data_IF_663110662270
#
_entry.id   IF_663110662270
#
_cell.length_a   1.000
_cell.length_b   1.000
_cell.length_c   1.000
_cell.angle_alpha   90.00
_cell.angle_beta   90.00
_cell.angle_gamma   90.00
#
_symmetry.space_group_name_H-M   'P 1'
#
loop_
_entity.id
_entity.type
_entity.pdbx_description
1 polymer ?
#
# COMPACT_ATOMS: atom_id res chain seq x y z
N UNK A 1 -7.47 -41.81 -7.93
CA UNK A 1 -8.85 -41.59 -8.69
C UNK A 1 -8.90 -39.91 -9.02
N UNK A 2 -8.47 -39.54 -10.28
CA UNK A 2 -8.52 -38.31 -10.56
C UNK A 2 -10.13 -37.76 -10.22
N UNK A 3 -9.85 -36.61 -9.85
CA UNK A 3 -10.56 -35.30 -9.81
C UNK A 3 -10.31 -33.50 -10.55
N UNK A 4 -10.31 -33.20 -11.51
CA UNK A 4 -9.81 -31.90 -12.25
C UNK A 4 -11.45 -31.67 -12.48
N UNK A 5 -11.42 -30.64 -12.00
CA UNK A 5 -12.48 -29.53 -12.30
C UNK A 5 -12.26 -28.62 -12.86
N UNK A 6 -12.38 -28.13 -13.81
CA UNK A 6 -12.07 -26.85 -14.71
C UNK A 6 -13.08 -26.40 -14.90
N UNK A 7 -13.45 -24.94 -14.39
CA UNK A 7 -14.60 -24.21 -14.59
C UNK A 7 -14.27 -23.26 -15.38
N UNK A 8 -14.40 -23.19 -16.90
CA UNK A 8 -14.50 -22.18 -17.28
C UNK A 8 -15.49 -21.03 -17.59
N UNK A 9 -15.53 -20.19 -17.12
CA UNK A 9 -16.20 -18.81 -17.28
C UNK A 9 -16.25 -17.99 -18.71
N UNK A 10 -16.57 -18.30 -19.32
CA UNK A 10 -17.38 -17.79 -20.67
C UNK A 10 -18.45 -16.34 -20.43
N UNK A 11 -17.59 -15.50 -20.57
CA UNK A 11 -18.38 -13.84 -20.75
C UNK A 11 -18.74 -13.18 -21.94
N UNK A 12 -20.25 -13.37 -22.35
CA UNK A 12 -20.50 -12.74 -23.45
C UNK A 12 -20.79 -10.80 -23.17
N UNK A 13 -20.09 -10.40 -24.02
CA UNK A 13 -20.00 -9.07 -24.27
C UNK A 13 -21.24 -8.24 -24.49
N UNK A 14 -22.32 -7.82 -24.20
CA UNK A 14 -23.40 -7.04 -24.75
C UNK A 14 -22.85 -5.28 -24.97
N UNK A 15 -22.60 -5.42 -26.09
CA UNK A 15 -22.68 -4.19 -26.74
C UNK A 15 -24.27 -3.20 -27.25
N UNK A 16 -24.48 -2.52 -26.20
CA UNK A 16 -25.37 -1.34 -26.86
C UNK A 16 -24.75 -0.19 -27.30
N UNK A 17 -25.43 0.37 -28.29
CA UNK A 17 -25.27 1.13 -28.97
C UNK A 17 -26.55 1.82 -29.32
N UNK A 18 -26.47 3.12 -28.71
CA UNK A 18 -27.77 4.08 -28.65
C UNK A 18 -26.55 5.07 -29.11
N UNK A 19 -27.30 5.43 -30.55
CA UNK A 19 -27.60 6.62 -31.23
C UNK A 19 -28.85 7.72 -30.54
N UNK A 20 -28.14 8.86 -30.16
CA UNK A 20 -28.57 9.54 -30.57
C UNK A 20 -28.77 11.14 -31.19
N UNK A 21 -29.82 11.40 -32.19
CA UNK A 21 -29.27 12.47 -33.04
C UNK A 21 -29.67 13.27 -32.68
N UNK A 22 -29.27 14.59 -32.12
CA UNK A 22 -29.54 16.15 -31.53
C UNK A 22 -29.49 17.06 -32.40
N UNK A 23 -30.02 18.08 -32.59
CA UNK A 23 -30.35 18.90 -33.35
C UNK A 23 -29.60 20.14 -32.81
N UNK A 24 -29.32 21.47 -33.96
CA UNK A 24 -27.75 21.88 -33.05
C UNK A 24 -29.17 23.52 -33.01
N UNK A 25 -28.18 23.43 -31.63
CA UNK A 25 -29.31 24.74 -31.34
C UNK A 25 -28.45 25.55 -31.40
N UNK A 26 -28.85 27.29 -32.20
CA UNK A 26 -28.01 28.21 -32.19
C UNK A 26 -27.51 28.73 -31.23
N UNK A 27 -26.39 28.82 -30.25
CA UNK A 27 -26.15 29.59 -28.95
C UNK A 27 -25.10 30.36 -29.36
N UNK A 28 -25.58 32.10 -28.68
CA UNK A 28 -24.87 32.95 -29.05
C UNK A 28 -23.21 32.92 -28.49
N UNK A 29 -22.12 33.60 -28.96
CA UNK A 29 -20.74 33.59 -28.10
C UNK A 29 -20.79 34.34 -26.54
N UNK A 30 -20.91 34.03 -25.32
CA UNK A 30 -20.43 34.36 -24.38
C UNK A 30 -19.26 34.56 -23.86
N UNK A 31 -18.57 35.47 -23.82
CA UNK A 31 -17.70 35.71 -23.38
C UNK A 31 -16.89 35.25 -22.15
N UNK A 32 -16.25 33.82 -21.89
CA UNK A 32 -15.47 33.62 -20.62
C UNK A 32 -14.58 34.65 -20.02
N UNK A 33 -15.21 35.56 -19.34
CA UNK A 33 -14.37 36.28 -17.87
C UNK A 33 -14.30 35.04 -17.45
N UNK A 34 -12.62 34.62 -16.72
CA UNK A 34 -12.25 34.61 -15.55
C UNK A 34 -12.33 33.32 -14.70
N UNK A 35 -12.36 32.10 -15.52
CA UNK A 35 -12.03 31.05 -14.41
C UNK A 35 -10.60 30.64 -14.88
N UNK A 36 -9.79 31.40 -13.51
CA UNK A 36 -8.46 30.87 -13.35
C UNK A 36 -8.53 29.20 -12.57
N UNK A 37 -8.71 28.51 -13.31
CA UNK A 37 -8.39 27.29 -12.77
C UNK A 37 -7.25 27.00 -11.96
N UNK A 38 -7.03 27.59 -10.56
CA UNK A 38 -5.98 27.38 -10.50
C UNK A 38 -5.64 25.49 -10.59
N UNK A 39 -5.06 25.35 -11.12
CA UNK A 39 -4.11 24.00 -11.16
C UNK A 39 -3.07 23.78 -9.77
N UNK A 40 -4.13 23.25 -8.96
CA UNK A 40 -2.94 22.55 -7.73
C UNK A 40 -2.52 21.24 -8.57
N UNK A 41 -1.15 22.10 -8.29
CA UNK A 41 0.61 21.56 -9.03
C UNK A 41 0.28 20.40 -7.88
N UNK A 42 -0.26 19.35 -7.99
CA UNK A 42 0.08 18.07 -7.60
C UNK A 42 1.76 18.31 -6.92
N UNK A 43 1.96 18.79 -5.64
CA UNK A 43 3.30 18.34 -4.95
C UNK A 43 3.85 17.41 -5.21
N UNK A 44 4.95 16.85 -6.42
CA UNK A 44 5.76 15.66 -7.08
C UNK A 44 6.35 15.69 -5.51
N UNK A 45 6.47 14.57 -4.85
CA UNK A 45 6.95 14.52 -3.45
C UNK A 45 8.01 14.48 -3.41
N UNK A 46 8.72 15.21 -2.94
CA UNK A 46 10.42 15.33 -2.22
C UNK A 46 11.19 14.20 -2.43
N UNK A 47 11.29 13.07 -3.22
CA UNK A 47 12.39 11.61 -3.63
C UNK A 47 13.30 11.66 -3.12
N UNK A 48 13.90 13.21 -2.60
CA UNK A 48 15.71 13.32 -1.85
C UNK A 48 15.75 12.80 -0.23
N UNK A 49 13.90 13.20 0.33
CA UNK A 49 14.06 12.19 1.54
C UNK A 49 13.95 11.07 1.61
N UNK A 50 13.52 10.06 0.38
CA UNK A 50 13.43 8.76 0.37
C UNK A 50 14.40 7.96 0.74
N UNK A 51 15.86 8.50 0.01
CA UNK A 51 17.09 8.49 0.36
C UNK A 51 17.72 7.55 1.89
N UNK A 52 16.61 8.48 3.10
CA UNK A 52 16.90 8.30 4.59
C UNK A 52 16.08 6.44 4.99
N UNK A 53 15.56 6.73 4.17
CA UNK A 53 13.76 5.85 4.51
C UNK A 53 14.65 3.97 4.60
N UNK A 54 15.03 3.25 6.17
CA UNK A 54 15.43 1.97 5.62
C UNK A 54 13.90 1.04 5.82
N UNK A 55 13.94 -0.05 4.98
CA UNK A 55 13.10 -1.23 4.61
C UNK A 55 13.19 -2.15 5.23
N UNK A 56 12.91 -2.95 6.55
CA UNK A 56 13.40 -4.57 6.57
C UNK A 56 12.53 -5.44 5.76
N UNK A 57 12.59 -6.33 5.24
CA UNK A 57 11.49 -6.87 5.05
C UNK A 57 12.12 -8.56 5.26
N UNK A 58 11.20 -9.32 5.82
CA UNK A 58 11.15 -10.87 5.61
C UNK A 58 10.86 -11.50 4.94
N UNK A 59 11.49 -12.56 4.05
CA UNK A 59 10.82 -13.68 2.93
C UNK A 59 11.05 -15.19 3.43
N UNK A 60 10.29 -15.49 2.84
CA UNK A 60 10.32 -16.91 3.03
C UNK A 60 11.83 -18.02 2.73
N UNK A 61 11.96 -18.78 2.97
CA UNK A 61 13.37 -19.47 2.66
C UNK A 61 13.20 -19.71 0.83
N UNK A 62 11.67 -19.98 0.73
CA UNK A 62 11.40 -20.53 -0.94
C UNK A 62 11.36 -19.34 -1.73
N UNK A 63 11.19 -17.89 -1.32
CA UNK A 63 11.31 -16.59 -1.99
C UNK A 63 12.68 -16.20 -1.88
N UNK A 64 13.94 -17.06 -1.54
CA UNK A 64 15.20 -16.46 -1.74
C UNK A 64 15.44 -15.90 -3.39
N UNK A 65 14.89 -16.46 -4.22
CA UNK A 65 14.99 -15.95 -5.45
C UNK A 65 14.21 -14.43 -5.71
N UNK A 66 13.20 -14.01 -5.11
CA UNK A 66 12.57 -12.69 -5.34
C UNK A 66 13.50 -11.14 -4.89
N UNK A 67 14.48 -11.68 -3.83
CA UNK A 67 15.32 -10.33 -3.24
C UNK A 67 15.55 -9.57 -3.78
N UNK A 68 15.94 -9.64 -4.94
CA UNK A 68 16.53 -8.51 -5.99
C UNK A 68 15.03 -7.90 -6.40
N UNK A 69 13.96 -8.17 -7.37
CA UNK A 69 12.67 -8.25 -7.48
C UNK A 69 12.34 -6.79 -6.12
N UNK A 70 12.21 -7.03 -5.09
CA UNK A 70 11.95 -6.57 -3.75
C UNK A 70 12.68 -5.64 -3.84
N UNK A 71 14.37 -5.52 -3.96
CA UNK A 71 15.07 -4.26 -4.15
C UNK A 71 14.92 -3.69 -5.24
N UNK A 72 14.39 -3.74 -6.13
CA UNK A 72 13.94 -3.08 -7.19
C UNK A 72 12.81 -2.24 -7.35
N UNK A 73 12.18 -2.88 -6.71
CA UNK A 73 10.70 -2.34 -6.57
C UNK A 73 10.81 -1.11 -5.44
N UNK A 74 11.74 -0.78 -4.57
CA UNK A 74 12.10 0.23 -3.74
C UNK A 74 12.76 1.00 -4.00
N UNK A 75 14.02 0.90 -4.87
CA UNK A 75 15.18 1.53 -6.01
C UNK A 75 13.72 2.71 -6.33
N UNK A 76 12.71 1.68 -7.40
CA UNK A 76 12.38 2.84 -8.14
C UNK A 76 11.87 3.84 -7.62
N UNK A 77 11.38 3.79 -6.29
CA UNK A 77 10.83 4.78 -5.16
C UNK A 77 12.20 5.46 -4.52
N UNK A 78 13.26 5.85 -5.14
CA UNK A 78 14.97 6.15 -4.77
C UNK A 78 14.88 5.96 -3.09
N UNK A 79 14.60 4.74 -2.61
CA UNK A 79 14.99 4.16 -1.50
C UNK A 79 15.91 2.87 -1.89
N UNK A 80 17.14 3.09 -1.20
CA UNK A 80 18.37 2.52 -1.30
C UNK A 80 18.85 1.53 -0.48
N UNK A 81 18.13 1.96 0.99
CA UNK A 81 18.61 1.44 2.40
C UNK A 81 17.50 0.24 2.78
N UNK A 82 17.43 -0.89 1.53
CA UNK A 82 16.93 -1.99 1.71
C UNK A 82 17.27 -3.16 2.09
N UNK A 83 17.38 -3.73 3.36
CA UNK A 83 17.38 -4.93 4.01
C UNK A 83 16.22 -6.58 4.13
N UNK A 84 16.37 -6.96 2.88
CA UNK A 84 15.69 -8.37 2.48
C UNK A 84 16.81 -9.19 3.44
N UNK A 85 16.09 -10.17 3.84
CA UNK A 85 16.47 -11.29 5.07
C UNK A 85 15.64 -12.08 4.78
N UNK A 86 15.66 -13.41 5.12
CA UNK A 86 15.29 -14.96 4.74
C UNK A 86 15.06 -15.29 6.40
N UNK A 87 13.87 -15.51 5.99
CA UNK A 87 13.14 -15.99 7.41
C UNK A 87 14.01 -17.63 7.85
N UNK A 88 14.86 -17.74 8.99
CA UNK A 88 15.21 -18.94 9.22
C UNK A 88 14.74 -19.96 9.18
N UNK A 89 13.27 -20.37 9.34
CA UNK A 89 12.34 -21.59 9.31
C UNK A 89 10.73 -21.46 9.58
N UNK A 90 10.08 -21.58 8.59
CA UNK A 90 8.88 -21.39 8.22
C UNK A 90 8.33 -20.04 7.43
N UNK A 91 6.97 -19.43 7.70
CA UNK A 91 7.05 -18.25 6.91
C UNK A 91 7.16 -16.91 7.87
N UNK A 92 7.78 -16.10 7.74
CA UNK A 92 7.96 -14.44 8.17
C UNK A 92 6.32 -14.38 9.49
N UNK A 93 6.63 -13.83 10.70
CA UNK A 93 5.43 -13.22 10.88
C UNK A 93 4.37 -11.88 9.59
N UNK A 94 3.16 -12.17 9.62
CA UNK A 94 2.33 -11.29 8.77
C UNK A 94 1.84 -9.90 9.26
N UNK A 95 2.94 -9.24 9.75
CA UNK A 95 2.84 -7.94 10.32
C UNK A 95 3.71 -6.99 9.02
N UNK A 96 3.24 -5.61 9.10
CA UNK A 96 3.61 -4.33 8.88
C UNK A 96 3.90 -3.27 9.79
N UNK A 97 4.43 -2.16 9.32
CA UNK A 97 4.58 -1.54 10.34
C UNK A 97 5.90 0.20 9.50
N UNK A 98 4.85 1.03 9.99
CA UNK A 98 5.49 2.42 9.51
C UNK A 98 5.96 3.58 10.39
N UNK A 99 7.16 4.26 9.92
CA UNK A 99 7.51 5.17 11.00
C UNK A 99 6.98 6.29 11.06
N UNK A 100 6.99 7.32 11.22
CA UNK A 100 5.68 8.72 11.00
C UNK A 100 6.57 9.35 10.08
N UNK A 101 7.66 9.30 9.19
CA UNK A 101 8.35 9.92 7.84
C UNK A 101 7.82 9.13 6.75
N UNK A 102 7.34 8.26 6.75
CA UNK A 102 7.47 7.26 5.49
C UNK A 102 6.10 8.28 5.03
N UNK A 103 6.42 8.26 3.53
CA UNK A 103 5.47 9.21 2.52
C UNK A 103 4.18 8.19 2.11
N UNK A 104 3.00 8.41 2.48
CA UNK A 104 1.74 7.56 1.86
C UNK A 104 2.16 6.82 0.63
N UNK A 105 2.63 7.35 -0.28
CA UNK A 105 3.31 6.34 -1.63
C UNK A 105 4.00 5.45 -1.26
N UNK A 106 4.94 5.50 -0.70
CA UNK A 106 5.87 4.55 -0.21
C UNK A 106 5.11 3.32 0.68
N UNK A 107 4.35 4.22 1.74
CA UNK A 107 3.86 2.85 2.50
C UNK A 107 2.87 2.25 1.72
N UNK A 108 2.12 2.94 0.80
CA UNK A 108 1.04 1.36 0.03
C UNK A 108 2.00 0.83 -0.85
N UNK A 109 3.00 1.22 -1.16
CA UNK A 109 3.70 -0.17 -2.06
C UNK A 109 4.63 -0.78 -1.30
N UNK A 110 4.64 -0.03 -0.01
CA UNK A 110 5.15 -1.59 1.07
C UNK A 110 3.49 -2.56 1.61
N UNK A 111 2.77 -1.93 1.26
CA UNK A 111 1.71 -2.39 1.63
C UNK A 111 1.21 -3.65 0.79
N UNK A 112 1.28 -3.19 -0.63
CA UNK A 112 1.65 -4.20 -1.77
C UNK A 112 2.78 -4.80 -1.92
N UNK A 113 4.11 -4.95 -1.81
CA UNK A 113 4.84 -5.88 -2.11
C UNK A 113 4.56 -6.65 -0.32
N UNK A 114 4.10 -6.42 0.98
CA UNK A 114 3.86 -7.40 1.97
C UNK A 114 2.61 -8.22 1.21
N UNK A 115 1.61 -7.72 0.49
CA UNK A 115 0.40 -8.57 -0.24
C UNK A 115 1.35 -9.66 -0.98
N UNK A 116 1.93 -9.38 -1.72
CA UNK A 116 2.91 -10.30 -2.87
C UNK A 116 3.54 -11.25 -2.04
N UNK A 117 4.76 -10.33 -1.37
CA UNK A 117 5.90 -11.72 -0.81
C UNK A 117 5.67 -11.92 0.45
N UNK A 118 5.11 -11.20 1.42
CA UNK A 118 4.81 -11.76 2.88
C UNK A 118 3.55 -12.67 3.39
N UNK A 119 2.95 -13.27 2.21
CA UNK A 119 1.73 -14.27 2.46
C UNK A 119 0.39 -13.33 3.06
N UNK A 120 0.29 -12.35 2.98
CA UNK A 120 -0.61 -11.10 3.42
C UNK A 120 -0.04 -9.71 4.38
N UNK A 121 -1.42 -9.52 5.11
CA UNK A 121 -0.78 -8.65 6.33
C UNK A 121 -2.36 -9.53 7.45
N UNK A 122 -1.57 -9.18 8.46
CA UNK A 122 -2.86 -9.88 9.37
C UNK A 122 -2.42 -9.16 10.46
N UNK A 123 -1.24 -8.29 10.96
CA UNK A 123 -1.01 -6.79 12.05
C UNK A 123 -0.40 -6.07 11.64
N UNK A 124 -0.62 -5.07 12.04
CA UNK A 124 0.01 -3.86 12.05
C UNK A 124 0.80 -3.80 13.57
N UNK A 125 1.81 -2.86 13.11
CA UNK A 125 3.06 -2.46 14.26
C UNK A 125 2.60 -1.23 14.90
N UNK A 126 2.62 -1.05 15.80
CA UNK A 126 2.41 0.73 16.26
C UNK A 126 3.22 1.67 16.16
N UNK A 127 2.97 3.35 15.41
CA UNK A 127 3.69 3.69 14.78
C UNK A 127 4.80 4.23 15.44
N UNK A 128 4.46 4.56 17.22
CA UNK A 128 5.12 5.01 17.83
C UNK A 128 6.07 4.37 18.65
N UNK A 129 6.24 3.26 18.00
CA UNK A 129 7.62 1.83 18.84
C UNK A 129 9.09 1.88 17.65
N UNK A 130 8.27 2.52 16.54
CA UNK A 130 9.00 2.59 14.91
C UNK A 130 10.35 3.87 14.97
N UNK A 131 11.25 3.37 14.58
CA UNK A 131 12.29 4.53 13.98
C UNK A 131 11.37 5.78 12.82
N UNK A 132 11.48 6.67 12.90
CA UNK A 132 10.19 8.01 12.31
C UNK A 132 10.85 7.49 10.53
N UNK A 133 11.78 7.02 10.20
CA UNK A 133 11.85 6.85 9.08
C UNK A 133 12.67 4.98 8.50
N UNK A 134 11.69 4.00 9.17
CA UNK A 134 11.56 2.99 9.45
C UNK A 134 10.03 2.08 8.43
N UNK A 135 10.58 1.12 7.93
CA UNK A 135 9.69 0.57 7.12
C UNK A 135 9.76 -1.34 8.14
N UNK A 136 9.08 -1.85 8.43
CA UNK A 136 9.38 -3.23 8.93
C UNK A 136 8.05 -4.06 8.43
N UNK A 137 8.48 -5.03 7.07
CA UNK A 137 7.82 -6.18 7.04
C UNK A 137 7.84 -7.02 7.38
N UNK A 138 7.14 -8.42 7.94
CA UNK A 138 7.58 -9.75 8.32
C UNK A 138 8.39 -10.00 9.71
N UNK A 139 8.81 -8.42 10.52
CA UNK A 139 9.52 -8.50 11.54
C UNK A 139 9.12 -9.31 12.73
N UNK A 140 10.08 -9.91 13.66
CA UNK A 140 9.99 -11.16 14.32
C UNK A 140 10.47 -10.54 15.65
N UNK A 141 10.50 -8.95 15.77
CA UNK A 141 11.36 -8.29 16.92
C UNK A 141 10.58 -7.83 17.25
N UNK A 142 9.25 -7.88 17.84
CA UNK A 142 8.08 -7.07 18.11
C UNK A 142 7.33 -8.52 19.03
N UNK A 143 7.31 -7.78 20.34
CA UNK A 143 6.59 -8.50 20.99
C UNK A 143 4.85 -8.86 20.42
N UNK A 144 4.26 -10.08 20.28
CA UNK A 144 2.45 -10.44 19.64
C UNK A 144 1.94 -9.44 20.47
N UNK A 145 1.86 -8.90 21.83
CA UNK A 145 1.03 -8.06 22.38
C UNK A 145 0.34 -6.83 22.36
N UNK A 146 2.28 -6.13 21.14
CA UNK A 146 1.63 -4.79 20.91
C UNK A 146 1.41 -5.00 19.34
N UNK A 147 0.91 -5.85 18.73
CA UNK A 147 0.52 -6.42 17.35
C UNK A 147 -0.97 -6.11 17.07
N UNK A 148 -1.69 -5.09 16.38
CA UNK A 148 -2.83 -4.74 16.13
C UNK A 148 -3.08 -5.55 14.66
N UNK A 149 -4.70 -6.22 15.21
CA UNK A 149 -5.03 -6.75 13.68
C UNK A 149 -5.47 -6.01 12.82
N UNK A 150 -4.77 -6.17 11.61
CA UNK A 150 -5.09 -5.59 10.00
C UNK A 150 -6.33 -6.04 9.85
N UNK A 151 -7.65 -5.44 9.56
CA UNK A 151 -8.84 -5.73 8.91
C UNK A 151 -8.53 -5.18 7.17
N UNK A 152 -9.11 -6.47 6.36
CA UNK A 152 -9.24 -6.32 4.89
C UNK A 152 -9.61 -4.50 4.99
N UNK A 153 -10.84 -4.26 5.45
CA UNK A 153 -11.26 -2.50 4.96
C UNK A 153 -9.99 -1.40 5.45
N UNK A 154 -9.33 -1.85 6.61
CA UNK A 154 -8.60 -1.21 7.21
C UNK A 154 -7.40 -1.13 5.70
N UNK A 155 -7.22 -1.67 5.48
CA UNK A 155 -5.74 -2.07 4.12
C UNK A 155 -6.55 -1.64 3.37
N UNK A 156 -7.10 -1.50 2.50
CA UNK A 156 -8.04 -0.89 1.42
C UNK A 156 -8.05 0.55 1.63
N UNK A 157 -8.22 1.02 2.74
CA UNK A 157 -8.39 2.36 3.36
C UNK A 157 -6.56 3.45 2.90
N UNK A 158 -5.83 2.31 3.86
CA UNK A 158 -4.76 2.97 3.91
C UNK A 158 -4.37 2.69 2.52
N UNK A 159 -4.38 1.95 1.39
CA UNK A 159 -3.89 1.58 0.28
C UNK A 159 -4.64 3.36 -0.91
N UNK A 160 -5.55 3.70 -0.34
CA UNK A 160 -6.28 4.45 -1.32
C UNK A 160 -5.63 5.60 -1.46
N UNK A 161 -5.17 5.76 -2.78
CA UNK A 161 -4.13 6.55 -3.50
C UNK A 161 -4.31 8.50 -3.40
N UNK A 162 -5.32 8.69 -2.98
CA UNK A 162 -5.56 9.98 -2.67
C UNK A 162 -5.18 10.50 -1.02
N UNK A 163 -4.92 9.64 -0.27
CA UNK A 163 -4.73 10.13 0.84
C UNK A 163 -3.35 10.96 0.89
N UNK A 164 -3.33 12.04 1.56
CA UNK A 164 -1.54 12.51 1.89
C UNK A 164 -0.84 12.15 3.01
N UNK A 165 0.11 12.24 2.93
CA UNK A 165 1.17 11.41 4.02
C UNK A 165 0.37 11.74 5.22
N UNK A 166 -0.03 13.23 5.53
CA UNK A 166 -0.96 13.24 6.67
C UNK A 166 -2.23 12.99 7.21
N UNK A 167 -2.93 12.82 6.22
CA UNK A 167 -4.23 11.81 6.89
C UNK A 167 -3.94 10.39 6.35
N UNK A 168 -2.65 9.51 5.72
CA UNK A 168 -2.39 8.16 6.23
C UNK A 168 -1.68 8.12 7.23
N UNK A 169 -1.03 8.78 7.97
CA UNK A 169 -0.87 8.66 9.27
C UNK A 169 -2.08 8.94 10.36
N UNK A 170 -1.87 9.36 10.04
CA UNK A 170 -3.57 9.93 11.10
C UNK A 170 -4.47 8.73 11.41
N UNK A 171 -4.90 8.32 9.87
CA UNK A 171 -5.64 6.67 10.03
C UNK A 171 -4.92 5.70 10.71
N UNK A 172 -3.21 5.37 10.27
CA UNK A 172 -2.78 4.70 10.68
C UNK A 172 -2.49 4.67 12.40
N UNK A 173 -2.39 5.93 12.81
CA UNK A 173 -2.08 5.80 14.23
C UNK A 173 -3.50 5.81 15.00
N UNK A 174 -4.41 6.02 14.06
CA UNK A 174 -6.21 5.92 14.91
C UNK A 174 -5.95 3.72 14.71
N UNK A 175 -5.17 3.18 13.62
CA UNK A 175 -5.79 1.66 13.56
C UNK A 175 -4.90 1.37 15.13
N UNK A 176 -3.53 1.79 15.17
CA UNK A 176 -2.69 0.98 15.94
C UNK A 176 -2.31 1.62 17.13
N UNK A 177 -3.28 2.86 17.53
CA UNK A 177 -3.22 3.42 19.13
C UNK A 177 -4.59 2.06 20.05
N UNK A 178 -5.12 1.13 19.48
CA UNK A 178 -5.91 0.31 20.19
C UNK A 178 -5.40 -0.10 21.33
N UNK A 179 -6.28 -0.32 22.38
CA UNK A 179 -5.09 -1.08 23.28
C UNK A 179 -4.74 -2.64 22.76
N UNK A 180 -4.64 -3.22 23.12
CA UNK A 180 -3.54 -4.37 23.08
C UNK A 180 -4.96 -5.42 23.26
N UNK A 181 -5.69 -6.50 22.49
CA UNK A 181 -6.91 -7.52 23.03
C UNK A 181 -6.19 -8.11 23.62
N UNK A 182 -6.27 -8.03 24.72
CA UNK A 182 -6.03 -9.14 25.89
C UNK A 182 -6.68 -10.32 25.83
N UNK A 183 -5.95 -11.60 25.15
CA UNK A 183 -6.75 -12.74 24.81
C UNK A 183 -6.84 -13.13 25.97
N UNK A 184 -8.14 -13.07 26.69
CA UNK A 184 -9.01 -13.94 27.85
C UNK A 184 -8.92 -15.39 27.66
#
# INVERSE_FOLDING_TARGET
MNNRNIFFFVTAGFFLTVMLIGTPSKAEPMDPAGASAQRVDAERPDRSANGKILVEIYLSPEQKGEIEAVKKAFEALSITKVRPQLFRKGHPPQNIGFGKEIPAEVAREAIRLAMTYNGGIQYFLPEKRLAPNYIGIGVSIFDEAFQVPAGADDLKRLSDPSLTTAQFHLLYDRLTDQPPRIKR
#
